data_IF_080255494035
#
_entry.id   IF_080255494035
#
_cell.length_a   1.000
_cell.length_b   1.000
_cell.length_c   1.000
_cell.angle_alpha   90.00
_cell.angle_beta   90.00
_cell.angle_gamma   90.00
#
_symmetry.space_group_name_H-M   'P 1'
#
loop_
_entity.id
_entity.type
_entity.pdbx_description
1 polymer ?
#
# COMPACT_ATOMS: atom_id res chain seq x y z
N UNK A 1 4.28 -31.40 15.09
CA UNK A 1 3.78 -29.36 14.80
C UNK A 1 4.58 -28.81 15.93
N UNK A 2 5.39 -30.02 17.04
CA UNK A 2 6.51 -29.68 17.86
C UNK A 2 8.03 -29.23 17.11
N UNK A 3 8.47 -30.12 16.21
CA UNK A 3 9.87 -29.12 15.36
C UNK A 3 9.39 -28.08 14.93
N UNK A 4 8.53 -27.83 14.33
CA UNK A 4 8.36 -26.27 13.92
C UNK A 4 8.34 -24.84 14.41
N UNK A 5 7.12 -25.13 15.75
CA UNK A 5 7.08 -24.41 17.25
C UNK A 5 8.33 -24.33 17.37
N UNK A 6 9.41 -25.31 17.78
CA UNK A 6 10.55 -25.17 18.31
C UNK A 6 11.86 -24.68 17.55
N UNK A 7 11.75 -25.06 16.09
CA UNK A 7 11.86 -23.84 14.72
C UNK A 7 12.39 -22.77 15.10
N UNK A 8 11.13 -22.59 15.11
CA UNK A 8 10.38 -20.72 15.07
C UNK A 8 11.09 -20.32 15.99
N UNK A 9 11.02 -20.84 17.46
CA UNK A 9 11.85 -20.14 18.60
C UNK A 9 13.03 -20.12 18.67
N UNK A 10 13.62 -21.28 18.13
CA UNK A 10 15.31 -21.14 17.87
C UNK A 10 15.48 -19.93 16.78
N UNK A 11 14.93 -19.67 15.72
CA UNK A 11 14.82 -18.73 15.11
C UNK A 11 15.34 -17.26 15.64
N UNK A 12 13.91 -17.24 16.60
CA UNK A 12 13.97 -15.93 17.31
C UNK A 12 14.67 -15.69 18.13
N UNK A 13 15.50 -16.86 19.12
CA UNK A 13 16.53 -16.48 19.85
C UNK A 13 17.90 -16.09 18.88
N UNK A 14 17.94 -16.72 17.96
CA UNK A 14 18.72 -16.03 17.51
C UNK A 14 19.13 -14.97 16.32
N UNK A 15 17.85 -14.12 16.84
CA UNK A 15 17.57 -12.85 16.28
C UNK A 15 18.51 -12.21 17.08
N UNK A 16 18.64 -12.08 18.32
CA UNK A 16 18.94 -11.55 19.35
C UNK A 16 20.52 -12.39 19.38
N UNK A 17 20.48 -13.71 19.41
CA UNK A 17 22.48 -13.71 19.69
C UNK A 17 23.35 -12.82 18.04
N UNK A 18 22.75 -13.23 16.87
CA UNK A 18 23.40 -12.11 16.38
C UNK A 18 23.18 -10.85 16.26
N UNK A 19 24.75 -10.27 16.36
CA UNK A 19 24.68 -8.56 16.77
C UNK A 19 24.19 -7.75 15.82
N UNK A 20 24.51 -8.55 14.46
CA UNK A 20 23.93 -7.44 13.16
C UNK A 20 22.99 -7.30 12.83
N UNK A 21 22.12 -8.77 13.09
CA UNK A 21 20.71 -8.53 12.84
C UNK A 21 20.25 -7.86 14.25
N UNK A 22 20.39 -7.80 15.41
CA UNK A 22 20.30 -7.28 16.11
C UNK A 22 19.99 -5.64 15.69
N UNK A 23 21.20 -5.07 15.69
CA UNK A 23 21.51 -3.86 15.37
C UNK A 23 20.18 -3.50 14.20
N UNK A 24 20.25 -4.10 12.76
CA UNK A 24 19.11 -3.71 11.75
C UNK A 24 17.50 -3.92 12.65
N UNK A 25 17.57 -4.63 13.53
CA UNK A 25 15.75 -4.87 14.24
C UNK A 25 15.55 -3.45 14.84
N UNK A 26 16.63 -3.23 15.95
CA UNK A 26 16.76 -1.78 16.80
C UNK A 26 16.39 -0.88 15.76
N UNK A 27 17.29 -0.73 14.84
CA UNK A 27 17.20 0.53 13.98
C UNK A 27 15.97 0.52 12.95
N UNK A 28 15.31 -0.89 12.44
CA UNK A 28 14.13 -0.77 12.18
C UNK A 28 12.75 -0.63 13.04
N UNK A 29 12.68 -0.97 14.39
CA UNK A 29 12.00 -0.26 15.10
C UNK A 29 12.37 1.05 16.01
N UNK A 30 13.15 1.84 16.04
CA UNK A 30 13.30 2.97 16.72
C UNK A 30 13.04 4.02 15.05
N UNK A 31 13.35 3.29 13.77
CA UNK A 31 12.35 4.18 12.39
C UNK A 31 10.72 3.82 12.15
N UNK A 32 10.30 3.44 12.91
CA UNK A 32 8.67 3.00 12.77
C UNK A 32 8.26 3.65 14.21
N UNK A 33 9.06 4.09 15.33
CA UNK A 33 8.53 4.98 16.27
C UNK A 33 9.12 6.24 15.92
N UNK A 34 10.07 6.88 14.86
CA UNK A 34 9.98 8.03 14.61
C UNK A 34 8.51 8.47 13.60
N UNK A 35 8.41 7.53 12.77
CA UNK A 35 7.23 7.44 12.02
C UNK A 35 6.27 7.77 12.61
N UNK A 36 5.79 6.95 14.15
CA UNK A 36 4.73 7.02 14.75
C UNK A 36 4.71 8.38 15.65
N UNK A 37 5.81 9.09 16.29
CA UNK A 37 5.87 10.62 16.58
C UNK A 37 5.50 11.34 15.32
N UNK A 38 5.82 11.11 14.42
CA UNK A 38 5.54 11.87 12.83
C UNK A 38 3.82 11.74 12.82
N UNK A 39 3.49 10.77 13.11
CA UNK A 39 2.22 10.44 12.60
C UNK A 39 0.79 11.15 14.00
N UNK A 40 1.90 11.78 14.89
CA UNK A 40 1.26 12.37 15.83
C UNK A 40 1.18 14.24 15.96
N UNK A 41 2.38 14.43 14.95
CA UNK A 41 2.34 15.80 14.80
C UNK A 41 0.82 16.81 13.59
N UNK A 42 0.49 17.30 14.35
CA UNK A 42 -0.87 17.59 13.45
C UNK A 42 -0.53 18.84 13.10
N UNK A 43 -0.89 18.39 11.07
CA UNK A 43 -0.87 20.17 10.67
C UNK A 43 -1.60 21.06 11.58
N UNK A 44 -1.33 22.49 11.57
CA UNK A 44 -1.79 23.55 12.24
C UNK A 44 -3.07 23.84 11.46
N UNK A 45 -4.42 22.91 12.74
CA UNK A 45 -5.77 23.14 12.33
C UNK A 45 -6.17 24.01 12.97
N UNK A 46 -7.31 24.65 13.10
CA UNK A 46 -8.32 25.64 14.25
C UNK A 46 -8.81 24.46 15.08
N UNK A 47 -9.27 24.70 16.25
CA UNK A 47 -9.74 23.91 17.18
C UNK A 47 -10.70 23.18 16.72
N UNK A 48 -11.82 24.23 15.77
CA UNK A 48 -13.18 23.68 14.88
C UNK A 48 -12.56 22.44 14.28
N UNK A 49 -11.57 22.74 13.31
CA UNK A 49 -11.41 21.93 12.28
C UNK A 49 -11.15 20.71 12.15
N UNK A 50 -10.90 20.61 14.03
CA UNK A 50 -10.30 19.72 14.69
C UNK A 50 -10.97 18.06 15.05
N UNK A 51 -12.36 19.21 15.55
CA UNK A 51 -13.40 18.42 16.62
C UNK A 51 -14.56 18.14 14.55
N UNK A 52 -14.61 18.88 13.84
CA UNK A 52 -15.58 18.20 12.81
C UNK A 52 -14.85 17.36 12.18
N UNK A 53 -13.16 17.32 11.78
CA UNK A 53 -12.71 15.72 11.75
C UNK A 53 -13.33 14.51 12.23
N UNK A 54 -12.81 15.25 13.83
CA UNK A 54 -13.85 13.43 14.61
C UNK A 54 -15.06 13.58 14.62
N UNK A 55 -15.84 14.29 14.09
CA UNK A 55 -17.36 14.26 13.53
C UNK A 55 -17.65 13.77 12.57
N UNK A 56 -16.32 14.19 11.49
CA UNK A 56 -16.76 13.13 10.37
C UNK A 56 -16.21 11.53 9.98
N UNK A 57 -15.40 11.22 11.21
CA UNK A 57 -14.83 9.84 11.32
C UNK A 57 -16.26 9.42 12.56
N UNK A 58 -16.48 10.13 13.29
CA UNK A 58 -17.28 9.22 14.38
C UNK A 58 -18.55 9.26 13.82
N UNK A 59 -19.24 10.41 12.79
CA UNK A 59 -20.56 10.34 12.25
C UNK A 59 -20.78 9.96 11.14
N UNK A 60 -20.84 8.93 10.92
CA UNK A 60 -21.18 7.87 9.15
C UNK A 60 -22.15 8.49 8.29
N UNK A 61 -22.25 10.36 8.44
CA UNK A 61 -22.86 11.14 7.66
C UNK A 61 -22.72 11.05 6.29
N UNK A 62 -21.23 10.40 6.10
CA UNK A 62 -21.46 10.20 4.81
C UNK A 62 -20.66 9.07 4.13
N UNK A 63 -21.76 7.93 4.28
CA UNK A 63 -21.99 6.63 4.52
C UNK A 63 -20.66 6.13 3.02
N UNK A 64 -20.75 7.62 2.16
CA UNK A 64 -19.51 6.38 1.04
C UNK A 64 -18.02 7.54 0.88
N UNK A 65 -18.24 8.08 1.63
CA UNK A 65 -16.80 9.46 2.01
C UNK A 65 -15.99 8.95 2.87
N UNK A 66 -17.00 8.71 4.16
CA UNK A 66 -16.29 8.31 5.65
C UNK A 66 -15.64 6.76 5.50
N UNK A 67 -16.28 5.66 4.19
CA UNK A 67 -15.63 4.44 3.66
C UNK A 67 -14.69 4.34 3.41
N UNK A 68 -14.59 5.56 2.18
CA UNK A 68 -13.17 5.81 1.18
C UNK A 68 -12.01 6.58 2.17
N UNK A 69 -12.50 7.50 2.87
CA UNK A 69 -11.54 7.91 3.65
C UNK A 69 -11.20 6.72 4.70
N UNK A 70 -12.29 6.04 4.97
CA UNK A 70 -11.54 4.90 6.58
C UNK A 70 -10.44 4.09 5.65
N UNK A 71 -10.79 3.92 4.39
CA UNK A 71 -9.74 3.07 3.38
C UNK A 71 -8.55 3.53 3.54
N UNK A 72 -8.58 4.72 3.23
CA UNK A 72 -7.05 5.73 2.42
C UNK A 72 -6.76 5.99 3.94
N UNK A 73 -7.54 6.13 5.09
CA UNK A 73 -6.98 6.35 6.86
C UNK A 73 -6.49 4.94 6.73
N UNK A 74 -6.74 3.40 6.61
CA UNK A 74 -5.93 2.26 7.49
C UNK A 74 -4.71 2.25 6.23
N UNK A 75 -4.29 2.88 5.37
CA UNK A 75 -3.11 2.65 4.60
C UNK A 75 -2.47 3.75 5.26
N UNK A 76 -2.99 4.64 6.00
CA UNK A 76 -2.18 5.48 6.49
C UNK A 76 -1.65 5.59 7.65
N UNK A 77 -2.31 4.35 8.49
CA UNK A 77 -1.99 4.42 9.96
C UNK A 77 -2.41 4.90 10.92
N UNK A 78 -3.33 5.78 10.80
CA UNK A 78 -4.02 6.86 11.66
C UNK A 78 -4.05 7.81 11.34
N UNK A 79 -3.08 8.25 10.66
CA UNK A 79 -2.60 10.11 10.27
C UNK A 79 -3.59 10.71 9.87
N UNK A 80 -4.79 10.06 8.74
CA UNK A 80 -5.65 11.03 8.22
C UNK A 80 -7.08 11.19 9.20
N UNK A 81 -7.03 10.54 10.25
CA UNK A 81 -8.22 11.16 11.38
C UNK A 81 -7.82 11.85 12.30
N UNK A 82 -6.29 12.29 12.43
CA UNK A 82 -5.99 13.81 13.48
C UNK A 82 -5.31 14.45 12.12
N UNK A 83 -5.47 14.05 10.89
CA UNK A 83 -4.94 15.13 9.93
C UNK A 83 -3.09 16.04 10.12
N UNK A 84 -2.77 14.52 10.37
CA UNK A 84 -1.16 14.89 10.56
C UNK A 84 -0.29 15.38 9.64
N UNK A 85 1.12 15.46 9.94
CA UNK A 85 1.72 15.55 8.86
C UNK A 85 2.29 14.72 8.22
N UNK A 86 1.70 13.58 8.09
CA UNK A 86 1.86 12.38 7.37
C UNK A 86 0.28 11.66 7.02
N UNK A 87 -0.11 12.73 6.89
CA UNK A 87 -1.65 12.43 6.53
C UNK A 87 -1.86 11.20 5.24
N UNK A 88 -0.95 11.90 4.08
CA UNK A 88 -1.14 10.80 2.57
C UNK A 88 -0.24 9.71 2.99
N UNK A 89 0.56 9.77 3.87
CA UNK A 89 1.71 8.17 4.32
C UNK A 89 2.00 7.99 2.96
N UNK A 90 2.63 6.91 2.92
CA UNK A 90 3.42 6.66 1.60
C UNK A 90 2.56 6.37 0.08
N UNK A 91 1.32 6.70 0.11
CA UNK A 91 0.70 6.41 -0.83
C UNK A 91 0.89 6.93 -1.92
N UNK A 92 1.35 8.07 -2.54
CA UNK A 92 1.98 8.77 -3.67
C UNK A 92 2.83 8.18 -3.64
N UNK A 93 3.92 7.71 -3.46
CA UNK A 93 4.60 7.33 -3.72
C UNK A 93 4.72 5.90 -4.55
N UNK A 94 3.49 5.17 -3.64
CA UNK A 94 3.26 3.59 -4.08
C UNK A 94 2.64 3.86 -5.48
N UNK A 95 1.79 4.94 -5.65
CA UNK A 95 1.09 5.50 -7.25
C UNK A 95 2.30 6.18 -8.21
N UNK A 96 3.47 6.88 -8.12
CA UNK A 96 4.60 7.07 -8.53
C UNK A 96 5.04 5.44 -9.41
N UNK A 97 5.62 4.66 -8.13
CA UNK A 97 5.75 3.76 -8.39
C UNK A 97 5.22 2.59 -9.94
N UNK A 98 3.58 2.73 -9.30
CA UNK A 98 2.54 1.71 -9.96
C UNK A 98 3.08 2.62 -11.20
N UNK A 99 2.66 3.93 -11.95
CA UNK A 99 2.55 5.13 -13.22
C UNK A 99 4.21 4.18 -13.71
N UNK A 100 5.34 4.24 -13.12
CA UNK A 100 6.34 4.39 -13.55
C UNK A 100 7.05 2.69 -14.18
N UNK A 101 6.26 1.61 -13.38
CA UNK A 101 6.25 0.29 -13.85
C UNK A 101 5.57 0.10 -15.14
N UNK A 102 4.06 0.74 -15.09
CA UNK A 102 3.16 0.26 -16.16
C UNK A 102 3.52 1.08 -17.67
N UNK A 103 4.86 2.69 -17.33
CA UNK A 103 5.51 3.31 -18.17
C UNK A 103 6.69 2.39 -18.82
N UNK A 104 7.28 1.79 -18.05
CA UNK A 104 8.03 0.41 -18.68
C UNK A 104 8.07 0.09 -20.17
N UNK A 105 7.12 -0.43 -20.36
CA UNK A 105 7.01 -1.27 -21.87
C UNK A 105 6.58 -0.41 -22.58
N UNK A 106 6.36 0.76 -22.25
CA UNK A 106 5.59 1.83 -23.67
C UNK A 106 6.64 2.31 -23.84
N UNK A 107 7.49 2.73 -22.78
CA UNK A 107 8.60 4.07 -23.02
C UNK A 107 9.94 2.97 -23.17
N UNK A 108 11.29 3.15 -24.30
CA UNK A 108 12.05 2.54 -24.45
C UNK A 108 13.30 3.11 -23.48
N UNK A 109 13.39 3.97 -23.43
CA UNK A 109 14.19 5.00 -22.28
C UNK A 109 13.80 4.48 -20.96
N UNK A 110 12.80 3.98 -20.68
CA UNK A 110 12.71 2.95 -19.16
C UNK A 110 13.12 2.01 -19.14
N UNK A 111 12.77 0.83 -20.35
CA UNK A 111 13.17 -0.65 -20.58
C UNK A 111 14.22 -0.42 -20.42
N UNK A 112 15.29 0.75 -21.11
CA UNK A 112 17.24 0.17 -21.37
C UNK A 112 17.31 0.60 -19.78
N UNK A 113 16.75 1.43 -19.24
CA UNK A 113 17.17 1.41 -17.59
C UNK A 113 17.23 0.18 -17.16
N UNK A 114 16.27 -0.73 -17.34
CA UNK A 114 15.97 -1.85 -16.59
C UNK A 114 17.17 -3.23 -16.95
N UNK A 115 17.40 -2.71 -18.14
CA UNK A 115 18.89 -3.83 -18.63
C UNK A 115 19.77 -3.22 -18.32
N UNK A 116 20.32 -2.25 -17.52
CA UNK A 116 21.57 -1.67 -17.27
C UNK A 116 22.15 -2.05 -15.37
N UNK A 117 21.19 -3.16 -15.00
CA UNK A 117 21.46 -3.63 -13.62
C UNK A 117 21.77 -3.07 -12.65
N UNK A 118 22.15 -3.16 -11.43
CA UNK A 118 22.31 -2.28 -10.21
C UNK A 118 21.88 -0.57 -10.47
N UNK A 119 22.69 -0.11 -10.87
CA UNK A 119 22.88 1.24 -11.44
C UNK A 119 21.78 1.72 -11.93
N UNK A 120 21.20 1.29 -12.98
CA UNK A 120 19.80 1.21 -13.99
C UNK A 120 18.55 1.46 -13.12
N UNK A 121 18.50 -0.05 -12.00
CA UNK A 121 17.28 0.36 -11.23
C UNK A 121 17.67 1.55 -9.73
N UNK A 122 18.64 1.90 -9.75
CA UNK A 122 18.93 3.15 -8.70
C UNK A 122 19.04 4.27 -9.84
N UNK A 123 18.71 4.64 -11.10
CA UNK A 123 17.95 5.12 -11.74
C UNK A 123 16.58 5.62 -11.62
N UNK A 124 16.35 4.06 -11.94
CA UNK A 124 14.34 4.25 -12.07
C UNK A 124 14.25 5.13 -10.88
N UNK A 125 14.50 4.16 -9.29
CA UNK A 125 14.43 5.01 -7.85
C UNK A 125 14.06 6.49 -8.14
N UNK A 126 15.22 6.84 -8.44
CA UNK A 126 15.24 8.68 -8.32
C UNK A 126 14.23 9.12 -9.21
N UNK A 127 13.84 8.66 -10.36
CA UNK A 127 13.18 8.98 -11.43
C UNK A 127 11.87 9.29 -10.58
N UNK A 128 11.36 7.62 -10.23
CA UNK A 128 10.32 7.33 -9.61
C UNK A 128 9.95 8.71 -8.30
N UNK A 129 11.01 8.67 -7.40
CA UNK A 129 11.28 9.85 -6.44
C UNK A 129 11.16 11.32 -6.53
N UNK A 130 11.55 11.76 -7.70
CA UNK A 130 11.57 13.07 -8.60
C UNK A 130 9.71 12.94 -9.00
N UNK A 131 8.94 12.06 -9.57
CA UNK A 131 7.48 12.11 -9.75
C UNK A 131 7.03 12.50 -8.87
N UNK A 132 7.31 11.28 -7.94
CA UNK A 132 6.31 11.52 -6.31
C UNK A 132 6.43 12.45 -6.11
N UNK A 133 7.19 13.55 -5.61
CA UNK A 133 6.81 15.05 -5.36
C UNK A 133 5.30 15.84 -5.89
N UNK A 134 5.64 16.03 -7.22
CA UNK A 134 4.57 16.60 -7.55
C UNK A 134 3.29 15.85 -7.73
N UNK A 135 3.34 14.50 -7.70
CA UNK A 135 2.00 13.84 -7.06
C UNK A 135 1.28 13.77 -6.03
N UNK A 136 2.63 13.80 -4.90
CA UNK A 136 2.01 13.90 -3.82
C UNK A 136 1.54 15.11 -3.22
N UNK A 137 1.85 16.92 -4.12
CA UNK A 137 1.22 17.80 -3.86
C UNK A 137 0.06 18.06 -4.15
N UNK A 138 -0.38 17.20 -5.88
CA UNK A 138 -1.53 17.33 -6.34
C UNK A 138 -2.59 16.47 -5.33
N UNK A 139 -1.96 15.11 -4.97
CA UNK A 139 -2.68 14.62 -3.94
C UNK A 139 -3.11 15.10 -2.78
N UNK A 140 -2.23 16.16 -2.07
CA UNK A 140 -2.40 16.85 -1.17
C UNK A 140 -3.76 17.70 -1.16
N UNK A 141 -3.57 18.57 -1.97
CA UNK A 141 -4.40 19.31 -3.29
C UNK A 141 -6.03 18.47 -3.37
N UNK A 142 -6.02 17.36 -3.72
CA UNK A 142 -7.55 16.55 -3.82
C UNK A 142 -8.14 16.13 -2.41
N UNK A 143 -7.01 15.43 -1.70
CA UNK A 143 -7.38 15.63 -0.09
C UNK A 143 -8.01 16.65 0.55
N UNK A 144 -7.25 17.78 0.18
CA UNK A 144 -7.89 19.03 0.93
C UNK A 144 -8.99 19.60 0.50
N UNK A 145 -9.21 19.42 -1.09
CA UNK A 145 -10.49 19.89 -1.40
C UNK A 145 -12.01 18.77 -0.82
N UNK A 146 -11.41 17.35 -0.68
CA UNK A 146 -11.97 16.45 -0.14
C UNK A 146 -12.95 17.36 1.27
N UNK A 147 -11.60 17.70 2.03
CA UNK A 147 -12.22 17.86 3.89
C UNK A 147 -12.87 19.04 3.37
N UNK A 148 -12.91 20.09 3.18
CA UNK A 148 -13.29 21.35 2.19
C UNK A 148 -15.02 21.18 2.52
N UNK A 149 -15.14 20.28 0.91
CA UNK A 149 -16.35 19.58 0.73
C UNK A 149 -16.64 18.82 2.33
N UNK A 150 -16.19 18.36 2.88
CA UNK A 150 -17.25 17.70 4.16
C UNK A 150 -17.37 18.45 5.28
N UNK A 151 -16.87 19.87 4.88
CA UNK A 151 -17.11 20.87 6.34
C UNK A 151 -16.45 20.77 7.10
N UNK A 152 -15.10 19.92 7.02
CA UNK A 152 -13.80 20.10 8.43
C UNK A 152 -13.55 21.07 7.82
N UNK A 153 -12.49 21.32 6.62
CA UNK A 153 -11.98 22.68 6.56
C UNK A 153 -13.36 24.20 6.29
N UNK A 154 -13.34 25.12 6.82
CA UNK A 154 -13.88 26.46 5.81
C UNK A 154 -13.47 26.36 4.69
N UNK A 155 -14.17 27.08 4.17
CA UNK A 155 -14.56 26.83 1.88
C UNK A 155 -13.78 28.85 1.67
N UNK A 156 -13.76 29.19 2.98
CA UNK A 156 -13.10 30.61 3.18
C UNK A 156 -11.66 30.55 3.49
N UNK A 157 -11.39 29.84 4.48
CA UNK A 157 -9.77 29.92 4.60
C UNK A 157 -9.61 29.38 3.86
N UNK A 158 -9.48 28.22 3.24
CA UNK A 158 -8.74 27.16 2.57
C UNK A 158 -9.12 27.18 1.05
N UNK A 159 -8.67 28.63 0.35
CA UNK A 159 -8.54 28.61 -1.02
C UNK A 159 -7.29 29.23 -1.56
N UNK A 160 -6.90 28.76 -2.69
CA UNK A 160 -5.33 28.80 -3.23
C UNK A 160 -5.12 30.28 -3.54
N UNK A 161 -6.36 31.02 -4.28
CA UNK A 161 -6.70 31.90 -4.67
C UNK A 161 -7.18 33.04 -3.85
N UNK A 162 -7.50 32.84 -2.23
CA UNK A 162 -7.77 34.07 -1.56
C UNK A 162 -6.84 34.66 -0.86
N UNK A 163 -7.19 35.27 0.26
CA UNK A 163 -6.24 36.21 1.10
C UNK A 163 -5.62 34.99 2.21
N UNK A 164 -5.96 34.25 2.45
CA UNK A 164 -5.71 32.73 3.00
C UNK A 164 -4.49 31.78 2.74
N UNK A 165 -3.89 32.30 1.13
CA UNK A 165 -3.46 31.10 0.16
C UNK A 165 -2.02 30.78 0.95
N UNK A 166 -1.49 31.65 1.70
CA UNK A 166 0.04 31.06 2.53
C UNK A 166 -0.33 29.89 3.63
N UNK A 167 -1.52 29.90 4.21
CA UNK A 167 -1.79 29.03 5.34
C UNK A 167 -2.19 27.65 4.41
N UNK A 168 -2.85 27.75 3.34
CA UNK A 168 -3.51 26.64 2.32
C UNK A 168 -1.82 25.87 2.08
N UNK A 169 -1.64 27.00 1.23
CA UNK A 169 0.63 26.61 1.09
C UNK A 169 1.14 26.03 1.56
N UNK A 170 1.08 26.28 2.64
CA UNK A 170 1.72 26.02 4.25
C UNK A 170 1.37 24.28 4.61
N UNK A 171 0.11 24.51 4.87
CA UNK A 171 -0.83 22.78 5.01
C UNK A 171 -0.13 22.09 3.37
N UNK A 172 0.06 22.16 2.27
CA UNK A 172 -0.30 21.23 1.51
C UNK A 172 1.74 20.47 1.16
N UNK A 173 2.27 21.86 1.33
CA UNK A 173 4.07 21.76 1.90
C UNK A 173 4.32 20.93 2.74
N UNK A 174 3.66 21.14 4.10
CA UNK A 174 3.79 19.89 5.07
C UNK A 174 3.38 18.70 4.93
N UNK A 175 2.12 19.07 3.91
CA UNK A 175 1.88 17.13 3.69
C UNK A 175 2.66 16.71 2.77
N UNK A 176 2.95 17.12 1.67
CA UNK A 176 4.44 16.62 0.82
C UNK A 176 5.37 16.58 1.56
N UNK A 177 5.88 17.35 2.73
CA UNK A 177 7.09 17.16 2.87
C UNK A 177 6.60 16.09 3.70
N UNK A 178 6.18 15.87 4.77
CA UNK A 178 6.23 14.69 5.62
C UNK A 178 5.84 13.02 4.46
N UNK A 179 5.19 12.95 3.57
CA UNK A 179 5.23 12.08 2.22
C UNK A 179 7.09 11.69 1.79
N UNK A 180 8.05 12.94 1.92
CA UNK A 180 8.88 12.61 1.16
C UNK A 180 9.93 12.64 2.45
N UNK A 181 9.62 12.65 3.51
CA UNK A 181 10.03 12.43 4.86
C UNK A 181 10.04 10.76 5.21
N UNK A 182 8.77 10.27 5.21
CA UNK A 182 8.31 8.75 4.77
C UNK A 182 8.95 7.72 3.96
N UNK A 183 9.22 8.80 2.88
CA UNK A 183 10.08 7.75 1.64
C UNK A 183 11.51 7.93 2.04
N UNK A 184 12.16 8.18 2.48
CA UNK A 184 13.54 8.87 3.47
C UNK A 184 13.35 7.68 4.01
N UNK A 185 12.33 7.63 5.24
CA UNK A 185 12.77 6.90 6.33
C UNK A 185 12.81 5.16 5.97
N UNK A 186 11.80 5.43 4.82
CA UNK A 186 11.60 4.18 4.37
C UNK A 186 12.81 3.30 3.28
N UNK A 187 13.49 4.16 2.76
CA UNK A 187 14.44 3.82 2.04
C UNK A 187 15.58 3.66 2.96
N UNK A 188 16.13 4.76 4.19
CA UNK A 188 17.12 4.01 5.64
C UNK A 188 16.70 2.83 5.96
N UNK A 189 15.58 2.53 6.02
CA UNK A 189 15.37 0.95 6.43
C UNK A 189 15.26 -0.15 5.88
N UNK A 190 15.45 0.14 4.24
CA UNK A 190 15.85 -0.42 3.27
C UNK A 190 17.46 -0.96 3.24
N UNK A 191 18.37 0.57 3.41
CA UNK A 191 19.24 0.19 3.34
C UNK A 191 20.14 -0.34 4.67
N UNK A 192 19.69 -0.16 5.86
CA UNK A 192 20.26 -0.09 7.41
C UNK A 192 19.32 -0.92 8.05
N UNK A 193 17.96 -1.82 7.88
CA UNK A 193 17.66 -2.22 8.51
C UNK A 193 16.69 -3.38 7.77
N UNK A 194 15.65 -4.35 7.87
CA UNK A 194 15.48 -5.53 7.67
C UNK A 194 14.51 -4.89 6.37
N UNK A 195 14.80 -6.12 5.36
CA UNK A 195 13.35 -6.11 4.49
C UNK A 195 13.14 -4.62 4.05
N UNK A 196 12.14 -4.79 2.97
CA UNK A 196 11.43 -2.84 2.07
C UNK A 196 11.05 -2.26 3.22
N UNK A 197 11.49 -1.42 3.64
CA UNK A 197 11.24 -0.46 4.41
C UNK A 197 9.51 0.29 4.06
N UNK A 198 9.87 0.77 2.82
CA UNK A 198 8.12 1.28 2.77
C UNK A 198 7.20 0.54 3.06
N UNK A 199 6.84 -1.09 2.09
CA UNK A 199 6.42 -2.32 3.47
C UNK A 199 6.14 -2.20 4.57
N UNK A 200 7.33 -2.17 5.16
CA UNK A 200 7.22 -2.24 6.99
C UNK A 200 6.36 -0.98 7.26
N UNK A 201 6.68 0.29 7.02
CA UNK A 201 5.94 1.33 7.30
C UNK A 201 4.07 1.42 6.80
N UNK A 202 3.89 0.81 5.84
CA UNK A 202 2.25 0.30 5.43
C UNK A 202 1.79 -0.84 6.34
N UNK A 203 3.18 -1.80 6.79
CA UNK A 203 2.57 -3.08 7.63
C UNK A 203 2.55 -2.18 9.10
N UNK A 204 3.36 -1.25 9.66
CA UNK A 204 3.47 -0.86 10.92
C UNK A 204 2.43 0.13 11.29
N UNK A 205 1.38 0.70 9.66
CA UNK A 205 -0.09 1.75 9.77
C UNK A 205 -0.86 1.04 10.39
N UNK A 206 -1.16 -0.86 9.19
CA UNK A 206 -2.16 -1.43 9.33
C UNK A 206 -2.09 -1.68 10.73
N UNK A 207 -1.10 -2.26 11.83
CA UNK A 207 -0.91 -2.79 13.12
C UNK A 207 -1.32 -2.14 14.22
N UNK A 208 -0.66 -1.13 13.71
CA UNK A 208 -1.37 0.11 14.56
C UNK A 208 -2.97 0.24 15.23
N UNK A 209 -3.61 -0.19 14.30
CA UNK A 209 -5.31 0.01 14.33
C UNK A 209 -6.17 -1.19 15.09
N UNK A 210 -5.23 -2.55 15.03
CA UNK A 210 -5.79 -3.99 15.48
C UNK A 210 -5.86 -3.64 16.92
N UNK A 211 -5.51 -2.86 18.04
CA UNK A 211 -5.61 -2.72 19.33
C UNK A 211 -7.14 -1.78 19.03
N UNK A 212 -7.01 -0.81 18.18
CA UNK A 212 -8.67 0.38 18.17
C UNK A 212 -9.47 -0.81 17.76
N UNK A 213 -9.19 -1.52 16.87
CA UNK A 213 -10.03 -2.56 16.09
C UNK A 213 -10.92 -3.41 16.84
N UNK A 214 -10.09 -3.83 17.77
CA UNK A 214 -10.12 -5.00 19.01
C UNK A 214 -11.05 -4.30 19.66
N UNK A 215 -10.68 -2.93 20.59
CA UNK A 215 -11.21 -2.77 21.72
C UNK A 215 -12.71 -1.95 20.98
N UNK A 216 -12.97 -1.38 19.92
CA UNK A 216 -13.86 -1.26 19.18
C UNK A 216 -15.11 -2.67 19.12
N UNK A 217 -14.28 -3.76 18.77
CA UNK A 217 -15.39 -4.78 18.62
C UNK A 217 -15.72 -5.46 20.37
N UNK A 218 -14.56 -5.33 21.12
CA UNK A 218 -14.97 -5.65 22.53
C UNK A 218 -16.18 -4.75 22.99
N UNK A 219 -16.16 -3.46 22.63
CA UNK A 219 -16.95 -2.53 23.52
C UNK A 219 -18.78 -3.44 22.65
N UNK A 220 -18.83 -2.87 21.36
CA UNK A 220 -19.51 -3.38 20.20
C UNK A 220 -20.13 -4.84 20.97
N UNK A 221 -19.58 -5.70 21.47
CA UNK A 221 -19.80 -6.94 21.92
C UNK A 221 -20.81 -6.76 23.27
N UNK A 222 -20.20 -5.53 23.89
CA UNK A 222 -21.11 -5.64 25.02
C UNK A 222 -22.13 -5.21 25.26
N UNK A 223 -21.89 -3.43 24.17
CA UNK A 223 -23.41 -2.69 24.05
C UNK A 223 -24.48 -3.44 23.51
N UNK A 224 -24.23 -4.18 22.66
CA UNK A 224 -25.07 -4.27 21.19
C UNK A 224 -26.17 -5.99 22.06
N UNK A 225 -26.10 -6.24 23.03
CA UNK A 225 -26.96 -8.01 23.17
C UNK A 225 -27.14 -8.17 25.01
N UNK A 226 -28.12 -7.98 25.35
CA UNK A 226 -28.52 -8.46 26.70
C UNK A 226 -28.22 -10.03 27.04
N UNK A 227 -28.29 -10.59 25.63
CA UNK A 227 -28.58 -11.85 25.35
C UNK A 227 -27.27 -12.43 24.81
N UNK A 228 -25.85 -12.76 24.79
CA UNK A 228 -25.34 -13.38 24.14
C UNK A 228 -24.30 -13.38 23.09
N UNK A 229 -25.08 -12.68 22.13
CA UNK A 229 -25.59 -12.43 20.78
C UNK A 229 -24.14 -12.06 20.15
N UNK A 230 -23.76 -10.64 20.96
CA UNK A 230 -21.86 -9.81 20.67
C UNK A 230 -21.10 -10.75 21.01
N UNK A 231 -20.56 -11.85 21.81
CA UNK A 231 -19.58 -12.63 21.83
C UNK A 231 -19.63 -13.92 21.01
N UNK A 232 -20.88 -14.30 20.23
CA UNK A 232 -21.26 -15.05 19.12
C UNK A 232 -20.86 -14.34 17.99
N UNK A 233 -20.96 -13.13 17.47
CA UNK A 233 -20.80 -12.28 16.69
C UNK A 233 -19.39 -12.37 16.53
N UNK A 234 -18.50 -12.03 17.71
CA UNK A 234 -17.03 -11.69 18.29
C UNK A 234 -16.26 -13.44 17.85
N UNK A 235 -16.63 -14.16 17.99
CA UNK A 235 -16.39 -15.41 17.86
C UNK A 235 -16.21 -15.67 16.30
N UNK A 236 -17.64 -15.79 16.03
CA UNK A 236 -17.65 -15.88 14.24
C UNK A 236 -16.59 -15.02 13.35
N UNK A 237 -16.46 -13.90 14.05
CA UNK A 237 -15.56 -12.99 12.88
C UNK A 237 -14.13 -13.36 13.18
N UNK A 238 -13.72 -13.54 14.57
CA UNK A 238 -12.22 -13.92 14.38
C UNK A 238 -12.43 -15.58 13.84
N UNK A 239 -13.21 -16.27 13.87
CA UNK A 239 -12.93 -17.74 13.28
C UNK A 239 -12.60 -17.45 11.76
N UNK A 240 -13.67 -16.38 11.05
CA UNK A 240 -13.53 -16.01 9.56
C UNK A 240 -12.15 -15.26 9.49
N UNK A 241 -11.71 -14.85 10.02
CA UNK A 241 -10.15 -14.09 10.15
C UNK A 241 -9.05 -15.33 9.97
N UNK A 242 -8.92 -15.79 10.76
CA UNK A 242 -8.28 -16.93 11.47
C UNK A 242 -8.53 -17.75 9.81
N UNK A 243 -9.05 -18.38 9.70
CA UNK A 243 -9.75 -18.98 8.36
C UNK A 243 -9.00 -18.32 7.00
N UNK A 244 -9.16 -16.93 7.21
CA UNK A 244 -9.09 -16.26 5.72
C UNK A 244 -7.61 -15.62 5.87
N UNK A 245 -6.69 -15.85 7.15
CA UNK A 245 -5.18 -15.86 7.14
C UNK A 245 -4.73 -16.88 6.57
N UNK A 246 -5.48 -18.37 7.19
CA UNK A 246 -5.21 -19.87 6.53
C UNK A 246 -5.04 -19.51 5.24
N UNK A 247 -5.96 -19.71 4.38
CA UNK A 247 -5.73 -19.52 2.95
C UNK A 247 -4.88 -18.28 2.21
N UNK A 248 -5.00 -17.47 2.90
CA UNK A 248 -4.01 -16.59 2.27
C UNK A 248 -2.63 -17.27 2.16
N UNK A 249 -2.32 -17.67 3.43
CA UNK A 249 -0.97 -18.15 3.65
C UNK A 249 -0.69 -19.46 3.08
N UNK A 250 -1.58 -20.20 2.64
CA UNK A 250 -1.63 -21.56 1.99
C UNK A 250 -1.82 -21.71 0.76
N UNK A 251 -2.34 -20.46 -0.15
CA UNK A 251 -2.35 -20.04 -1.19
C UNK A 251 -0.87 -19.32 -1.47
N UNK A 252 -0.18 -18.42 -0.77
CA UNK A 252 1.06 -17.54 -1.09
C UNK A 252 2.21 -18.18 -0.91
N UNK A 253 2.29 -19.67 -0.19
CA UNK A 253 3.10 -20.31 -0.05
C UNK A 253 3.39 -21.18 -1.41
N UNK A 254 2.22 -21.29 -1.91
CA UNK A 254 1.84 -22.35 -3.18
C UNK A 254 2.80 -21.71 -4.13
N UNK A 255 3.66 -23.06 -4.47
CA UNK A 255 4.79 -22.74 -5.71
C UNK A 255 4.48 -24.20 -6.56
N UNK A 256 4.66 -23.90 -8.08
CA UNK A 256 4.75 -24.78 -9.40
C UNK A 256 5.79 -24.95 -9.21
N UNK A 257 7.26 -26.44 -8.98
CA UNK A 257 8.16 -26.15 -9.44
C UNK A 257 8.28 -26.57 -10.86
N UNK A 258 8.73 -26.28 -11.42
CA UNK A 258 9.43 -26.54 -13.20
C UNK A 258 10.67 -26.99 -13.10
N UNK A 259 10.66 -28.44 -13.43
CA UNK A 259 12.35 -29.05 -13.16
C UNK A 259 12.80 -28.47 -14.98
N UNK A 260 14.01 -28.17 -14.47
CA UNK A 260 15.46 -27.52 -15.58
C UNK A 260 16.60 -28.37 -15.08
N UNK A 261 17.16 -28.81 -16.17
CA UNK A 261 18.54 -29.44 -16.68
C UNK A 261 19.43 -28.38 -16.89
N UNK A 262 20.37 -28.09 -15.73
CA UNK A 262 21.43 -27.61 -16.42
C UNK A 262 22.67 -28.27 -16.90
N UNK A 263 23.05 -28.34 -18.22
CA UNK A 263 24.14 -28.76 -18.92
C UNK A 263 25.56 -28.75 -18.25
N UNK A 264 26.11 -30.05 -17.29
CA UNK A 264 27.05 -29.15 -16.73
C UNK A 264 28.23 -29.74 -17.34
N UNK A 265 28.70 -28.61 -18.30
CA UNK A 265 29.74 -28.45 -18.92
C UNK A 265 30.85 -28.29 -18.20
N UNK A 266 31.63 -29.32 -17.80
CA UNK A 266 32.85 -29.71 -16.83
C UNK A 266 33.95 -30.04 -18.09
N UNK A 267 34.73 -29.20 -18.37
CA UNK A 267 35.48 -29.26 -19.09
C UNK A 267 37.19 -30.36 -18.49
N UNK A 268 36.79 -31.24 -18.35
CA UNK A 268 38.27 -32.48 -18.11
C UNK A 268 38.83 -32.70 -19.15
N UNK A 269 39.97 -32.29 -19.17
CA UNK A 269 41.44 -33.19 -20.70
C UNK A 269 40.56 -32.17 -22.25
N UNK A 270 41.30 -33.05 -23.12
CA UNK A 270 41.60 -32.59 -24.58
C UNK A 270 39.57 -33.30 -24.97
N UNK A 271 38.48 -33.28 -24.38
CA UNK A 271 37.12 -34.32 -24.39
C UNK A 271 35.81 -33.11 -23.34
N UNK A 272 35.09 -32.84 -24.49
CA UNK A 272 34.46 -32.81 -23.81
C UNK A 272 33.32 -33.75 -23.06
N UNK A 273 33.13 -34.33 -21.99
CA UNK A 273 32.16 -34.99 -21.26
C UNK A 273 31.07 -34.58 -20.34
N UNK A 274 30.06 -34.82 -20.85
CA UNK A 274 28.83 -34.36 -20.61
C UNK A 274 28.69 -35.25 -18.96
N UNK A 275 29.01 -34.06 -18.03
CA UNK A 275 28.04 -34.66 -16.70
C UNK A 275 26.94 -34.89 -16.72
N UNK A 276 26.53 -35.95 -15.36
CA UNK A 276 25.16 -36.28 -15.15
C UNK A 276 24.61 -35.09 -15.03
N UNK A 277 23.67 -34.25 -15.43
CA UNK A 277 22.67 -33.03 -15.38
C UNK A 277 22.02 -32.79 -14.04
N UNK A 278 22.76 -32.24 -13.03
CA UNK A 278 21.75 -31.68 -11.87
C UNK A 278 20.87 -31.49 -12.09
N UNK A 279 19.26 -31.41 -11.94
CA UNK A 279 18.36 -31.77 -11.75
C UNK A 279 17.89 -30.43 -10.95
N UNK A 280 17.61 -29.30 -11.41
CA UNK A 280 17.14 -28.16 -10.63
C UNK A 280 15.78 -27.86 -10.34
N UNK A 281 14.74 -26.75 -10.43
CA UNK A 281 13.86 -26.28 -10.45
C UNK A 281 13.70 -24.99 -10.19
N UNK A 282 13.02 -24.60 -11.04
CA UNK A 282 12.48 -22.85 -11.06
C UNK A 282 10.94 -22.91 -10.15
N UNK A 283 11.35 -22.03 -9.19
CA UNK A 283 10.29 -22.10 -7.82
C UNK A 283 9.13 -21.29 -8.86
N UNK A 284 7.92 -21.39 -9.31
CA UNK A 284 6.91 -20.50 -10.22
C UNK A 284 5.82 -20.31 -9.18
N UNK A 285 5.72 -18.74 -8.04
CA UNK A 285 4.79 -18.80 -7.01
C UNK A 285 3.65 -18.75 -7.81
N UNK A 286 2.66 -18.79 -6.88
CA UNK A 286 0.79 -18.93 -7.52
C UNK A 286 0.72 -17.92 -7.69
N UNK A 287 0.69 -17.07 -6.41
CA UNK A 287 0.51 -15.91 -6.67
C UNK A 287 2.16 -14.84 -6.55
N UNK A 288 2.58 -14.52 -7.66
CA UNK A 288 3.58 -13.60 -7.48
C UNK A 288 3.97 -11.86 -7.46
N UNK A 289 2.45 -12.04 -7.47
CA UNK A 289 1.94 -10.47 -7.83
C UNK A 289 2.01 -9.47 -6.67
N UNK A 290 1.96 -10.61 -5.33
CA UNK A 290 1.55 -9.83 -3.79
C UNK A 290 0.88 -8.67 -3.55
N UNK A 291 1.08 -7.26 -2.96
CA UNK A 291 -0.09 -6.65 -2.49
C UNK A 291 -0.29 -6.34 -3.92
N UNK A 292 0.19 -5.26 -4.43
CA UNK A 292 0.63 -4.30 -5.53
C UNK A 292 -0.92 -4.33 -6.66
N UNK A 293 -1.14 -5.33 -7.20
CA UNK A 293 -2.52 -5.19 -7.76
C UNK A 293 -3.76 -4.81 -7.32
N UNK A 294 -3.92 -5.44 -6.12
CA UNK A 294 -4.97 -4.43 -5.08
C UNK A 294 -5.22 -3.22 -4.46
N UNK A 295 -3.85 -2.86 -4.67
CA UNK A 295 -3.18 -1.39 -4.75
C UNK A 295 -3.67 -0.54 -5.75
N UNK A 296 -3.47 -1.23 -6.75
CA UNK A 296 -3.68 -0.71 -8.00
C UNK A 296 -5.07 -0.82 -8.48
N UNK A 297 -5.73 -1.99 -7.74
CA UNK A 297 -7.30 -1.82 -8.51
C UNK A 297 -8.01 -0.92 -7.39
N UNK A 298 -7.83 -0.37 -6.58
CA UNK A 298 -8.16 -0.05 -5.72
C UNK A 298 -8.03 1.92 -6.06
N UNK A 299 -6.76 2.41 -6.18
CA UNK A 299 -6.03 3.53 -6.75
C UNK A 299 -7.24 3.74 -7.89
N UNK A 300 -7.66 3.11 -8.64
CA UNK A 300 -8.54 2.82 -10.19
C UNK A 300 -10.09 3.45 -9.41
N UNK A 301 -10.13 2.69 -8.71
CA UNK A 301 -11.62 3.08 -8.05
C UNK A 301 -11.79 4.43 -7.85
N UNK A 302 -10.72 4.95 -6.86
CA UNK A 302 -10.88 6.06 -6.36
C UNK A 302 -10.57 7.14 -7.31
N UNK A 303 -9.63 6.86 -7.99
CA UNK A 303 -9.31 8.20 -8.84
C UNK A 303 -11.09 8.89 -9.93
N UNK A 304 -11.74 8.35 -10.30
CA UNK A 304 -13.18 8.40 -10.69
C UNK A 304 -13.93 9.14 -9.47
N UNK A 305 -13.71 8.55 -8.27
CA UNK A 305 -15.00 8.73 -6.85
C UNK A 305 -14.22 10.12 -6.93
N UNK A 306 -12.77 10.51 -7.13
CA UNK A 306 -12.65 11.60 -6.44
C UNK A 306 -13.06 13.13 -7.52
N UNK A 307 -12.61 12.89 -8.57
CA UNK A 307 -13.26 13.36 -9.56
C UNK A 307 -15.03 14.00 -9.67
N UNK A 308 -15.46 12.59 -9.32
CA UNK A 308 -17.24 12.46 -8.89
C UNK A 308 -17.23 13.82 -8.08
N UNK A 309 -16.77 13.33 -7.18
CA UNK A 309 -17.16 14.88 -6.59
C UNK A 309 -16.87 16.04 -6.80
N UNK A 310 -15.63 16.25 -7.41
CA UNK A 310 -15.35 17.60 -7.52
C UNK A 310 -16.65 18.01 -8.69
N UNK A 311 -17.03 17.54 -9.67
CA UNK A 311 -17.69 17.73 -10.87
C UNK A 311 -19.33 17.66 -10.46
N UNK A 312 -19.54 17.33 -9.60
CA UNK A 312 -21.20 17.41 -9.07
C UNK A 312 -21.56 18.70 -8.80
N UNK A 313 -20.81 19.74 -8.49
CA UNK A 313 -21.42 21.11 -7.99
C UNK A 313 -21.11 21.62 -9.33
N UNK A 314 -20.81 21.53 -10.52
CA UNK A 314 -20.65 22.06 -11.86
C UNK A 314 -21.69 22.24 -12.62
N UNK A 315 -22.05 23.48 -13.38
CA UNK A 315 -23.47 23.80 -14.14
C UNK A 315 -23.39 23.18 -15.08
N UNK A 316 -22.54 22.24 -16.06
CA UNK A 316 -23.01 21.58 -16.80
C UNK A 316 -23.71 20.23 -16.45
N UNK A 317 -24.68 20.00 -16.64
CA UNK A 317 -25.67 18.89 -16.94
C UNK A 317 -24.68 17.80 -17.46
N UNK A 318 -24.47 17.35 -18.28
CA UNK A 318 -23.88 15.68 -18.77
C UNK A 318 -22.76 15.78 -17.67
N UNK A 319 -21.76 16.60 -17.17
CA UNK A 319 -20.79 16.37 -16.50
C UNK A 319 -21.09 16.29 -15.02
N UNK A 320 -22.69 16.31 -14.65
CA UNK A 320 -22.97 16.54 -13.33
C UNK A 320 -23.54 15.22 -13.10
N UNK A 321 -24.60 14.56 -14.51
CA UNK A 321 -24.83 13.45 -14.36
C UNK A 321 -23.56 12.39 -14.83
N UNK A 322 -22.55 12.55 -15.13
CA UNK A 322 -21.41 11.75 -15.33
C UNK A 322 -21.28 11.30 -13.89
N UNK A 323 -20.56 12.41 -13.14
CA UNK A 323 -20.30 12.73 -11.59
C UNK A 323 -21.33 12.00 -10.69
N UNK A 324 -22.31 11.65 -10.78
CA UNK A 324 -23.56 11.37 -10.35
C UNK A 324 -23.75 10.02 -10.68
N UNK A 325 -23.49 9.65 -11.30
CA UNK A 325 -23.19 7.84 -12.15
C UNK A 325 -22.14 7.52 -11.37
N UNK A 326 -20.88 8.07 -11.67
CA UNK A 326 -19.86 7.44 -10.95
C UNK A 326 -19.85 7.86 -9.44
N UNK A 327 -20.23 8.83 -8.72
CA UNK A 327 -20.38 8.65 -7.23
C UNK A 327 -21.20 7.35 -6.72
N UNK A 328 -22.27 7.23 -7.64
CA UNK A 328 -23.34 6.02 -6.94
C UNK A 328 -22.63 4.83 -7.61
N UNK A 329 -22.53 4.45 -8.54
CA UNK A 329 -21.67 2.71 -8.90
C UNK A 329 -20.44 2.69 -8.43
N UNK A 330 -19.66 3.86 -8.71
CA UNK A 330 -18.20 2.83 -8.51
C UNK A 330 -17.37 3.91 -6.72
N UNK A 331 -18.76 4.67 -6.33
CA UNK A 331 -17.49 4.99 -4.80
C UNK A 331 -18.35 4.81 -3.92
N UNK A 332 -19.80 3.85 -4.15
CA UNK A 332 -21.20 3.37 -3.20
C UNK A 332 -20.37 1.83 -2.60
N UNK A 333 -19.45 2.10 -1.78
CA UNK A 333 -19.00 0.70 -0.58
C UNK A 333 -20.22 -0.19 -0.53
N UNK A 334 -21.55 0.41 0.01
CA UNK A 334 -22.74 -0.35 0.20
C UNK A 334 -23.01 -1.18 -0.81
N UNK A 335 -23.13 -1.30 -2.15
CA UNK A 335 -23.40 -1.52 -3.36
C UNK A 335 -22.59 -3.04 -3.88
N UNK A 336 -23.15 -4.15 -3.85
CA UNK A 336 -22.65 -4.94 -4.18
C UNK A 336 -21.76 -4.87 -5.46
N UNK A 337 -22.13 -3.37 -6.92
CA UNK A 337 -21.82 -3.69 -7.84
C UNK A 337 -20.03 -2.94 -7.48
N UNK A 338 -20.04 -2.92 -6.58
CA UNK A 338 -18.92 -1.74 -6.29
C UNK A 338 -17.97 -2.77 -5.75
N UNK A 339 -18.56 -3.83 -5.26
CA UNK A 339 -17.01 -5.18 -4.58
C UNK A 339 -17.04 -6.08 -5.80
N UNK A 340 -17.98 -6.51 -6.84
CA UNK A 340 -18.19 -7.37 -7.75
C UNK A 340 -17.26 -6.63 -8.61
N UNK A 341 -16.84 -5.38 -8.91
CA UNK A 341 -16.62 -4.57 -10.06
C UNK A 341 -14.58 -4.29 -9.76
N UNK A 342 -14.73 -4.04 -7.87
CA UNK A 342 -13.72 -4.44 -7.32
C UNK A 342 -12.78 -5.67 -7.87
N UNK A 343 -13.38 -6.94 -7.27
CA UNK A 343 -12.98 -8.40 -7.90
C UNK A 343 -12.42 -8.29 -9.31
N UNK A 344 -13.77 -7.44 -9.92
CA UNK A 344 -12.95 -7.89 -11.64
C UNK A 344 -11.83 -6.91 -11.47
N UNK A 345 -11.58 -6.25 -11.10
CA UNK A 345 -10.51 -5.12 -11.29
C UNK A 345 -8.98 -6.09 -10.65
N UNK A 346 -8.95 -6.12 -9.34
CA UNK A 346 -8.38 -7.01 -8.97
C UNK A 346 -8.10 -8.44 -9.49
N UNK A 347 -8.94 -8.89 -10.26
CA UNK A 347 -8.52 -10.80 -11.19
C UNK A 347 -7.83 -9.44 -12.29
N UNK A 348 -7.77 -9.22 -12.77
CA UNK A 348 -7.40 -8.25 -13.82
C UNK A 348 -5.96 -8.05 -14.16
N UNK A 349 -5.92 -6.98 -12.68
CA UNK A 349 -4.73 -6.44 -12.50
C UNK A 349 -3.49 -7.69 -11.84
N UNK A 350 -3.78 -8.58 -11.59
CA UNK A 350 -3.35 -9.64 -10.82
C UNK A 350 -2.68 -10.43 -11.93
N UNK A 351 -3.38 -10.71 -12.90
CA UNK A 351 -2.95 -11.18 -14.11
C UNK A 351 -2.36 -10.54 -14.43
N UNK A 352 -2.70 -9.29 -15.43
CA UNK A 352 -1.32 -8.45 -15.94
C UNK A 352 -0.24 -8.17 -15.25
N UNK A 353 -0.08 -7.80 -14.08
CA UNK A 353 1.12 -7.56 -13.12
C UNK A 353 1.79 -8.89 -12.85
N UNK A 354 1.32 -10.09 -12.77
CA UNK A 354 1.88 -11.14 -13.20
C UNK A 354 2.69 -11.11 -14.41
N UNK A 355 2.22 -10.99 -15.40
CA UNK A 355 2.60 -11.28 -16.68
C UNK A 355 3.73 -10.07 -17.32
N UNK A 356 3.75 -9.17 -16.65
CA UNK A 356 4.58 -7.89 -16.87
C UNK A 356 5.88 -8.41 -16.25
N UNK A 357 5.94 -8.81 -15.16
CA UNK A 357 7.07 -9.53 -14.05
C UNK A 357 7.85 -10.90 -14.95
N UNK A 358 6.92 -11.73 -15.42
CA UNK A 358 7.45 -12.66 -16.00
C UNK A 358 8.22 -12.33 -17.46
N UNK A 359 7.52 -11.28 -18.17
CA UNK A 359 8.12 -10.87 -19.30
C UNK A 359 9.31 -10.40 -18.59
N UNK A 360 9.61 -9.48 -17.91
CA UNK A 360 10.67 -8.63 -17.28
C UNK A 360 11.73 -9.87 -17.15
N UNK A 361 11.57 -10.78 -16.55
CA UNK A 361 13.14 -11.75 -16.01
C UNK A 361 13.17 -12.42 -17.10
N UNK A 362 12.67 -12.34 -18.59
CA UNK A 362 13.14 -12.99 -19.74
C UNK A 362 13.84 -14.44 -19.57
N UNK A 363 12.98 -15.28 -18.55
CA UNK A 363 13.67 -16.70 -18.08
C UNK A 363 14.37 -17.65 -19.43
N UNK A 364 13.68 -17.66 -20.08
CA UNK A 364 14.15 -18.22 -21.18
C UNK A 364 15.58 -17.61 -21.87
N UNK A 365 15.70 -16.44 -22.28
CA UNK A 365 16.94 -16.19 -22.86
C UNK A 365 17.73 -16.04 -21.48
N UNK A 366 17.62 -15.89 -20.28
CA UNK A 366 18.94 -16.02 -19.02
C UNK A 366 19.17 -17.70 -18.84
N UNK A 367 18.19 -18.52 -18.97
CA UNK A 367 18.43 -19.79 -19.42
C UNK A 367 19.33 -20.10 -20.58
N UNK A 368 19.16 -19.89 -21.60
CA UNK A 368 19.15 -19.84 -22.82
C UNK A 368 21.26 -19.46 -22.79
N UNK A 369 21.59 -18.63 -22.11
CA UNK A 369 22.85 -17.73 -21.55
C UNK A 369 23.61 -18.56 -20.96
N UNK A 370 22.71 -19.46 -19.94
CA UNK A 370 23.60 -20.49 -18.78
C UNK A 370 23.49 -22.02 -19.68
N UNK A 371 22.86 -21.83 -20.32
CA UNK A 371 23.38 -23.27 -21.04
C UNK A 371 21.70 -24.04 -21.59
#
# INVERSE_FOLDING_TARGET
MNSTLSFIWKRLQSIWTIPDLRKKLLFTLGMLLVFRVLAHITVPLTHQEQVNLANLFASGKSKNLGQLLGLLDVFSGGSLQTFSFVALGVAPYITATIVMQLLRPILPALQNLSTQGEAGQQRFNQITRIITVPLAFLQALGQAAIFVRAGVLDANTFNLFGPNWLETLSILLSLTAGTMILIWLGELITDHGIGNGISLIIFAGIVSRLPQLIQQGLLASSSTGGNGGGVVSTLVFLSIGLLTILSIVFIYQGQRRVPVQYPTKRMVGRGVKFGSAQTTYIPMQVNSSGMIPLIFAQSLLIFPALLSQYLIGNNVKWLANIALWTGTYLANTTLWYYWFTYFVLVVVFTYFYAYIIWQQQNISENLQKQG
#
